data_IF_093848748817
#
_entry.id   IF_093848748817
#
_cell.length_a   1.000
_cell.length_b   1.000
_cell.length_c   1.000
_cell.angle_alpha   90.00
_cell.angle_beta   90.00
_cell.angle_gamma   90.00
#
_symmetry.space_group_name_H-M   'P 1'
#
loop_
_entity.id
_entity.type
_entity.pdbx_description
1 polymer ?
#
# COMPACT_ATOMS: atom_id res chain seq x y z
N UNK A 1 -24.37 -29.63 -5.69
CA UNK A 1 -23.78 -28.22 -5.95
C UNK A 1 -23.64 -27.58 -4.63
N UNK A 2 -21.81 -27.01 -4.09
CA UNK A 2 -21.76 -26.64 -2.96
C UNK A 2 -21.15 -25.27 -3.02
N UNK A 3 -21.37 -24.27 -2.45
CA UNK A 3 -20.67 -22.86 -3.04
C UNK A 3 -19.33 -22.81 -2.36
N UNK A 4 -18.46 -21.92 -3.07
CA UNK A 4 -17.41 -22.05 -2.48
C UNK A 4 -17.09 -21.14 -1.11
N UNK A 5 -16.53 -21.64 0.13
CA UNK A 5 -16.47 -20.66 0.95
C UNK A 5 -14.91 -19.79 1.22
N UNK A 6 -14.62 -19.06 1.09
CA UNK A 6 -13.45 -17.96 1.54
C UNK A 6 -12.77 -18.15 2.48
N UNK A 7 -11.57 -19.13 2.79
CA UNK A 7 -10.75 -19.16 3.39
C UNK A 7 -9.97 -20.38 3.52
N UNK A 8 -8.94 -20.56 2.49
CA UNK A 8 -7.81 -21.97 2.71
C UNK A 8 -8.27 -23.26 2.72
N UNK A 9 -9.55 -23.04 2.28
CA UNK A 9 -10.68 -25.05 2.55
C UNK A 9 -10.23 -25.68 1.94
N UNK A 10 -9.38 -26.88 1.94
CA UNK A 10 -9.11 -27.77 1.09
C UNK A 10 -10.39 -28.22 0.18
N UNK A 11 -10.57 -27.72 -0.57
CA UNK A 11 -11.82 -28.06 -1.88
C UNK A 11 -11.73 -29.77 -1.88
N UNK A 12 -12.67 -30.44 -0.96
CA UNK A 12 -12.84 -31.63 -0.82
C UNK A 12 -13.45 -32.22 -2.66
N UNK A 13 -13.11 -32.29 -3.54
CA UNK A 13 -13.49 -32.48 -4.70
C UNK A 13 -13.79 -33.98 -4.51
N UNK A 14 -14.80 -34.34 -4.50
CA UNK A 14 -15.52 -35.92 -4.03
C UNK A 14 -16.22 -36.03 -6.09
N UNK A 15 -15.86 -36.34 -7.04
CA UNK A 15 -16.75 -36.89 -8.16
C UNK A 15 -15.76 -38.23 -8.75
N UNK A 16 -17.14 -39.31 -8.63
CA UNK A 16 -16.35 -40.53 -9.49
C UNK A 16 -16.60 -40.85 -10.47
N UNK A 17 -15.14 -41.49 -11.28
CA UNK A 17 -15.26 -41.34 -12.59
C UNK A 17 -15.74 -43.10 -12.84
N UNK A 18 -16.63 -43.20 -13.77
CA UNK A 18 -16.95 -44.32 -13.77
C UNK A 18 -16.59 -44.79 -15.53
N UNK A 19 -16.09 -46.21 -15.31
CA UNK A 19 -15.28 -46.64 -16.77
C UNK A 19 -16.79 -47.63 -17.41
N UNK A 20 -16.38 -47.92 -19.08
CA UNK A 20 -17.50 -48.30 -19.49
C UNK A 20 -17.91 -49.82 -19.31
N UNK A 21 -16.39 -50.59 -18.50
CA UNK A 21 -16.24 -51.94 -18.43
C UNK A 21 -15.12 -52.07 -16.91
N UNK A 22 -15.41 -52.77 -16.44
CA UNK A 22 -14.45 -53.27 -15.35
C UNK A 22 -12.76 -53.01 -16.00
N UNK A 23 -11.71 -52.25 -15.60
CA UNK A 23 -10.39 -52.56 -16.10
C UNK A 23 -9.65 -52.13 -15.28
N UNK A 24 -8.11 -53.53 -15.42
CA UNK A 24 -7.10 -52.75 -14.51
C UNK A 24 -6.52 -51.63 -14.65
N UNK A 25 -6.64 -50.39 -13.40
CA UNK A 25 -5.67 -49.48 -13.48
C UNK A 25 -4.39 -49.25 -12.44
N UNK A 26 -3.41 -48.61 -13.30
CA UNK A 26 -2.27 -49.01 -13.19
C UNK A 26 -1.62 -47.52 -12.53
N UNK A 27 -1.95 -46.47 -12.83
CA UNK A 27 -1.41 -45.05 -12.30
C UNK A 27 -2.75 -44.00 -12.59
N UNK A 28 -2.68 -43.13 -11.50
CA UNK A 28 -3.58 -42.22 -11.47
C UNK A 28 -2.61 -40.90 -11.39
N UNK A 29 -2.76 -39.87 -12.25
CA UNK A 29 -2.14 -38.84 -12.16
C UNK A 29 -2.77 -37.02 -12.32
N UNK A 30 -2.69 -36.80 -11.56
CA UNK A 30 -2.97 -35.44 -11.31
C UNK A 30 -2.48 -34.18 -11.96
N UNK A 31 -3.12 -33.42 -12.71
CA UNK A 31 -2.72 -32.00 -13.35
C UNK A 31 -3.67 -30.77 -13.18
N UNK A 32 -2.89 -29.67 -12.85
CA UNK A 32 -3.55 -28.81 -12.63
C UNK A 32 -3.48 -27.80 -13.88
N UNK A 33 -4.29 -27.11 -14.39
CA UNK A 33 -4.27 -26.27 -15.23
C UNK A 33 -3.56 -24.58 -14.81
N UNK A 34 -1.94 -24.16 -15.36
CA UNK A 34 -1.27 -23.04 -15.32
C UNK A 34 -2.43 -21.33 -15.63
N UNK A 35 -3.40 -21.84 -16.45
CA UNK A 35 -3.56 -20.58 -17.07
C UNK A 35 -4.87 -20.08 -16.27
N UNK A 36 -5.36 -20.56 -15.54
CA UNK A 36 -6.45 -19.74 -14.76
C UNK A 36 -5.18 -19.95 -13.02
N UNK A 37 -4.19 -19.27 -12.92
CA UNK A 37 -3.92 -18.61 -11.76
C UNK A 37 -4.29 -18.02 -11.31
N UNK A 38 -5.28 -18.28 -10.14
CA UNK A 38 -5.87 -16.74 -9.56
C UNK A 38 -4.09 -15.97 -8.83
N UNK A 39 -4.80 -14.64 -8.59
CA UNK A 39 -3.85 -13.50 -8.25
C UNK A 39 -2.53 -13.99 -7.23
N UNK A 40 -1.33 -13.81 -7.80
CA UNK A 40 -0.65 -14.07 -6.79
C UNK A 40 -0.49 -14.14 -5.23
N UNK A 41 -1.40 -12.96 -4.82
CA UNK A 41 -1.81 -12.92 -3.45
C UNK A 41 -2.18 -14.49 -2.35
N UNK A 42 -2.84 -15.18 -3.56
CA UNK A 42 -3.73 -16.06 -2.93
C UNK A 42 -2.59 -17.37 -2.21
N UNK A 43 -1.93 -17.18 -2.80
CA UNK A 43 -0.60 -18.58 -2.61
C UNK A 43 -1.09 -19.80 -2.70
N UNK A 44 -2.73 -20.23 -3.47
CA UNK A 44 -3.10 -21.02 -3.69
C UNK A 44 -2.50 -21.97 -4.90
N UNK A 45 -1.45 -22.43 -5.28
CA UNK A 45 -1.64 -23.42 -6.18
C UNK A 45 -2.50 -24.25 -5.80
N UNK A 46 -3.06 -24.44 -7.07
CA UNK A 46 -4.48 -25.96 -6.90
C UNK A 46 -3.87 -27.09 -6.83
N UNK A 47 -2.76 -27.44 -6.24
CA UNK A 47 -2.38 -28.93 -6.88
C UNK A 47 -2.88 -29.52 -5.35
N UNK A 48 -3.61 -31.00 -6.18
CA UNK A 48 -3.87 -31.74 -5.08
C UNK A 48 -2.82 -32.02 -3.77
N UNK A 49 -3.05 -31.31 -2.55
CA UNK A 49 -2.04 -31.99 -1.67
C UNK A 49 -2.53 -32.83 -0.86
N UNK A 50 -3.94 -33.51 -0.93
CA UNK A 50 -4.40 -34.67 0.17
C UNK A 50 -5.30 -35.36 -0.45
N UNK A 51 -5.02 -36.34 -0.67
CA UNK A 51 -6.29 -37.48 -1.75
C UNK A 51 -6.29 -38.37 -1.15
N UNK A 52 -7.75 -39.10 -1.11
CA UNK A 52 -8.05 -40.63 -1.21
C UNK A 52 -8.80 -41.30 -2.31
N UNK A 53 -8.58 -42.17 -2.86
CA UNK A 53 -8.46 -42.79 -3.95
C UNK A 53 -9.21 -44.15 -3.27
N UNK A 54 -10.88 -44.24 -3.55
CA UNK A 54 -11.46 -45.29 -3.62
C UNK A 54 -12.08 -46.11 -4.97
N UNK A 55 -11.97 -47.06 -4.83
CA UNK A 55 -12.36 -48.14 -6.24
C UNK A 55 -14.03 -48.68 -6.01
N UNK A 56 -14.87 -49.21 -6.79
CA UNK A 56 -16.15 -50.00 -6.35
C UNK A 56 -16.37 -50.43 -7.78
N UNK A 57 -17.20 -52.17 -8.17
CA UNK A 57 -17.45 -52.52 -9.26
C UNK A 57 -18.68 -52.43 -9.15
N UNK A 58 -19.81 -52.09 -8.32
CA UNK A 58 -21.44 -52.14 -7.78
C UNK A 58 -21.76 -51.01 -8.19
N UNK A 59 -20.30 -49.79 -7.71
CA UNK A 59 -21.47 -48.20 -7.62
C UNK A 59 -21.48 -47.93 -6.02
N UNK A 60 -21.61 -49.01 -5.23
CA UNK A 60 -22.54 -49.34 -3.85
C UNK A 60 -21.08 -49.21 -2.78
N UNK A 61 -20.62 -50.73 -3.01
CA UNK A 61 -19.24 -51.04 -1.90
C UNK A 61 -18.16 -49.98 -2.73
N UNK A 62 -17.42 -48.68 -1.22
CA UNK A 62 -16.27 -48.46 -2.26
C UNK A 62 -14.97 -49.03 -1.29
N UNK A 63 -13.89 -49.14 -2.03
CA UNK A 63 -12.75 -49.85 -0.98
C UNK A 63 -11.40 -48.98 -0.92
N UNK A 64 -11.25 -48.34 -0.16
CA UNK A 64 -10.11 -47.16 -0.15
C UNK A 64 -8.66 -48.23 -1.06
N UNK A 65 -7.92 -47.67 -2.06
CA UNK A 65 -7.25 -48.39 -2.50
C UNK A 65 -5.64 -47.39 -2.90
N UNK A 66 -6.09 -46.06 -2.05
CA UNK A 66 -4.45 -45.20 -1.91
C UNK A 66 -5.05 -44.04 -1.34
N UNK A 67 -4.01 -43.52 -0.36
CA UNK A 67 -4.17 -42.19 -0.22
C UNK A 67 -2.74 -41.33 -0.38
N UNK A 68 -3.03 -40.23 0.27
CA UNK A 68 -1.81 -39.19 0.42
C UNK A 68 -0.67 -38.94 1.81
N UNK A 69 -1.28 -40.01 2.73
CA UNK A 69 -0.60 -40.55 3.69
C UNK A 69 0.71 -40.34 4.14
N UNK A 70 0.99 -41.66 3.01
CA UNK A 70 2.70 -42.35 3.01
C UNK A 70 3.38 -41.33 1.87
N UNK A 71 2.80 -39.91 1.61
CA UNK A 71 3.84 -39.42 1.06
C UNK A 71 4.31 -38.33 1.83
N UNK A 72 5.56 -37.58 1.08
CA UNK A 72 5.94 -36.43 2.09
C UNK A 72 4.56 -35.27 1.77
N UNK A 73 4.22 -34.65 2.60
CA UNK A 73 3.44 -33.32 2.65
C UNK A 73 3.74 -32.51 1.95
N UNK A 74 3.34 -31.66 1.10
CA UNK A 74 3.04 -30.30 0.18
C UNK A 74 4.03 -29.01 0.88
N UNK A 75 3.99 -28.87 1.80
CA UNK A 75 4.45 -28.03 2.83
C UNK A 75 4.09 -28.47 4.42
N UNK A 76 4.50 -27.63 4.96
CA UNK A 76 4.79 -27.90 6.61
C UNK A 76 3.17 -27.41 7.47
N UNK A 77 2.42 -26.59 6.12
CA UNK A 77 0.80 -26.64 6.70
C UNK A 77 -0.16 -27.54 7.00
N UNK A 78 0.33 -28.50 5.80
CA UNK A 78 -0.31 -29.85 4.68
C UNK A 78 0.49 -30.96 6.31
N UNK A 79 1.30 -30.59 6.88
CA UNK A 79 2.11 -31.87 7.82
C UNK A 79 1.75 -31.29 9.42
N UNK A 80 1.14 -29.85 9.60
CA UNK A 80 0.81 -29.61 10.28
C UNK A 80 -0.49 -30.17 10.57
N UNK A 81 -1.43 -30.25 9.35
CA UNK A 81 -3.19 -30.37 9.20
C UNK A 81 -3.01 -31.70 9.64
N UNK A 82 -1.93 -33.01 9.28
CA UNK A 82 -2.19 -34.25 9.38
C UNK A 82 -1.95 -34.57 10.80
N UNK A 83 -1.12 -34.24 11.33
CA UNK A 83 -0.59 -34.26 12.79
C UNK A 83 -1.63 -33.71 13.28
N UNK A 84 -2.46 -32.72 13.29
CA UNK A 84 -4.09 -32.22 13.65
C UNK A 84 -4.90 -33.20 14.02
N UNK A 85 -4.96 -33.49 12.56
CA UNK A 85 -6.34 -34.78 12.08
C UNK A 85 -6.20 -35.71 12.70
N UNK A 86 -5.21 -36.88 13.03
CA UNK A 86 -4.52 -37.69 13.51
C UNK A 86 -4.58 -37.44 14.86
N UNK A 87 -4.54 -36.30 15.85
CA UNK A 87 -4.53 -36.44 17.42
C UNK A 87 -5.52 -35.40 17.61
N UNK A 88 -6.55 -35.46 16.86
CA UNK A 88 -7.86 -34.50 17.32
C UNK A 88 -8.48 -35.64 17.77
N UNK A 89 -9.30 -35.73 18.70
CA UNK A 89 -10.76 -36.53 19.34
C UNK A 89 -11.83 -36.07 19.07
N UNK A 90 -12.91 -36.81 19.01
CA UNK A 90 -14.29 -36.33 18.33
C UNK A 90 -14.90 -34.87 19.13
N UNK A 91 -14.23 -34.68 20.53
CA UNK A 91 -14.70 -33.65 21.58
C UNK A 91 -13.47 -32.20 20.82
N UNK A 92 -12.36 -32.53 20.45
CA UNK A 92 -11.86 -31.45 19.92
C UNK A 92 -12.37 -30.96 18.55
N UNK A 93 -13.21 -31.71 17.39
CA UNK A 93 -13.31 -31.50 16.42
C UNK A 93 -15.19 -30.44 17.03
N UNK A 94 -15.53 -30.94 17.44
CA UNK A 94 -17.33 -30.14 18.12
C UNK A 94 -16.09 -28.77 18.35
N UNK A 95 -15.73 -28.84 19.47
CA UNK A 95 -15.09 -27.22 19.85
C UNK A 95 -14.43 -26.77 18.94
N UNK A 96 -13.55 -26.82 17.72
CA UNK A 96 -13.18 -26.34 16.45
C UNK A 96 -14.42 -25.73 15.76
N UNK A 97 -14.92 -26.59 15.39
CA UNK A 97 -16.67 -26.32 14.47
C UNK A 97 -16.76 -25.10 15.61
N UNK A 98 -17.37 -24.93 16.35
CA UNK A 98 -18.03 -24.80 17.45
C UNK A 98 -17.08 -23.03 17.62
N UNK A 99 -15.91 -22.89 17.33
CA UNK A 99 -15.50 -21.52 17.27
C UNK A 99 -15.10 -21.04 15.89
N UNK A 100 -15.23 -22.04 15.29
CA UNK A 100 -14.82 -21.27 13.69
C UNK A 100 -16.65 -21.12 13.51
N UNK A 101 -17.74 -21.34 14.43
CA UNK A 101 -18.86 -20.90 14.12
C UNK A 101 -19.06 -19.22 15.05
N UNK A 102 -18.33 -19.20 15.99
CA UNK A 102 -18.33 -17.63 16.14
C UNK A 102 -17.27 -16.72 15.80
N UNK A 103 -16.37 -17.52 15.03
CA UNK A 103 -15.29 -16.38 14.01
C UNK A 103 -15.99 -16.07 13.08
N UNK A 104 -17.20 -16.98 12.17
CA UNK A 104 -17.73 -16.52 11.07
C UNK A 104 -18.39 -15.62 11.45
N UNK A 105 -19.63 -15.80 12.57
CA UNK A 105 -20.37 -14.56 13.29
C UNK A 105 -19.73 -13.40 13.33
N UNK A 106 -18.59 -13.12 14.20
CA UNK A 106 -17.94 -11.79 14.35
C UNK A 106 -16.92 -11.63 13.14
N UNK A 107 -16.67 -12.22 12.43
CA UNK A 107 -16.46 -11.88 10.85
C UNK A 107 -17.29 -11.10 10.46
N UNK A 108 -18.47 -12.07 10.16
CA UNK A 108 -19.69 -10.97 9.46
C UNK A 108 -20.18 -10.21 10.01
N UNK A 109 -20.23 -9.76 11.14
CA UNK A 109 -20.64 -8.44 11.85
C UNK A 109 -19.52 -6.95 12.10
N UNK A 110 -18.17 -7.49 11.65
CA UNK A 110 -17.03 -6.46 11.10
C UNK A 110 -17.30 -6.23 9.79
N UNK A 111 -17.65 -7.16 8.64
CA UNK A 111 -17.85 -6.70 7.56
C UNK A 111 -18.95 -6.28 7.42
N UNK A 112 -20.25 -6.16 8.24
CA UNK A 112 -21.54 -5.61 8.28
C UNK A 112 -20.99 -3.98 8.82
N UNK A 113 -20.06 -3.47 8.99
CA UNK A 113 -19.73 -2.14 9.73
C UNK A 113 -19.49 -1.53 8.03
N UNK A 114 -20.09 -0.27 8.14
CA UNK A 114 -19.54 0.66 7.03
C UNK A 114 -18.51 1.24 7.28
N UNK A 115 -17.39 1.23 6.29
CA UNK A 115 -16.11 1.93 6.00
C UNK A 115 -16.27 3.69 6.48
N UNK A 116 -15.73 4.12 7.97
CA UNK A 116 -15.62 5.07 8.31
C UNK A 116 -14.84 5.67 6.95
N UNK A 117 -15.77 6.89 6.70
CA UNK A 117 -14.90 8.11 5.97
C UNK A 117 -13.31 8.34 6.47
N UNK A 118 -12.53 7.89 6.05
CA UNK A 118 -11.21 8.20 6.09
C UNK A 118 -10.71 9.15 5.39
N UNK A 119 -10.07 10.46 6.16
CA UNK A 119 -9.60 11.36 5.96
C UNK A 119 -7.99 11.34 6.40
N UNK A 120 -7.26 12.26 5.23
CA UNK A 120 -5.50 12.61 5.46
C UNK A 120 -6.07 13.29 6.81
N UNK A 121 -5.50 13.41 7.96
CA UNK A 121 -5.04 14.05 8.95
C UNK A 121 -3.40 13.98 9.31
N UNK A 122 -3.50 15.24 9.03
CA UNK A 122 -1.98 15.28 9.72
C UNK A 122 -1.54 15.34 11.09
N UNK A 123 -0.63 14.50 11.86
CA UNK A 123 -0.61 14.90 13.28
C UNK A 123 1.16 16.05 13.47
N UNK A 124 0.42 16.81 14.03
CA UNK A 124 1.84 18.00 14.31
C UNK A 124 2.47 17.07 15.74
N UNK A 125 3.55 16.72 15.32
CA UNK A 125 4.35 16.27 16.64
C UNK A 125 5.64 17.22 17.02
N UNK A 126 6.61 17.27 18.01
CA UNK A 126 7.62 17.30 18.08
C UNK A 126 8.61 16.69 17.61
N UNK A 127 9.06 17.39 16.51
CA UNK A 127 10.33 16.28 16.63
C UNK A 127 11.39 15.95 17.88
N UNK A 128 11.46 14.39 17.56
CA UNK A 128 12.41 13.93 18.70
C UNK A 128 14.09 14.38 18.89
N UNK A 129 14.17 14.07 17.76
CA UNK A 129 15.45 14.91 17.46
C UNK A 129 16.20 16.02 16.68
N UNK A 130 17.10 16.75 16.98
CA UNK A 130 17.55 17.70 16.03
C UNK A 130 17.64 16.84 14.34
N UNK A 131 17.31 18.22 13.44
CA UNK A 131 17.66 17.33 12.24
C UNK A 131 19.48 17.48 11.93
N UNK A 132 19.81 16.57 11.13
CA UNK A 132 21.13 16.49 10.99
C UNK A 132 21.81 16.39 9.47
N UNK A 133 22.52 16.56 9.36
CA UNK A 133 23.16 16.83 7.63
C UNK A 133 23.26 15.19 7.43
N UNK A 134 22.93 14.74 6.74
CA UNK A 134 22.91 12.81 6.43
C UNK A 134 23.97 12.97 5.80
N UNK A 135 25.81 12.37 5.73
CA UNK A 135 27.10 12.27 5.20
C UNK A 135 26.88 11.41 3.94
N UNK A 136 27.02 11.83 2.80
CA UNK A 136 26.73 11.07 1.71
C UNK A 136 24.97 10.55 1.29
N UNK A 137 24.31 11.18 2.01
CA UNK A 137 22.65 10.95 1.88
C UNK A 137 22.50 9.56 2.00
N UNK A 138 23.41 9.35 3.87
CA UNK A 138 22.88 7.90 4.43
C UNK A 138 22.36 8.33 5.41
N UNK A 139 21.11 8.15 6.03
CA UNK A 139 20.65 8.15 6.96
C UNK A 139 21.24 7.91 8.32
N UNK A 140 22.02 6.54 8.19
CA UNK A 140 22.82 5.81 9.12
C UNK A 140 24.42 6.52 9.67
N UNK A 141 24.51 7.62 8.83
CA UNK A 141 25.55 8.32 9.18
C UNK A 141 25.47 9.49 9.10
N UNK A 142 25.11 10.27 10.44
CA UNK A 142 24.55 11.41 10.91
C UNK A 142 25.31 12.27 11.24
N UNK A 143 25.59 13.78 10.61
CA UNK A 143 26.13 14.40 10.50
C UNK A 143 26.13 15.50 11.69
N UNK A 144 26.55 16.85 11.27
CA UNK A 144 26.60 17.92 11.82
C UNK A 144 24.89 18.26 12.10
N UNK A 145 24.61 19.01 13.63
CA UNK A 145 23.13 19.12 13.61
C UNK A 145 22.70 20.37 12.98
N UNK A 146 21.79 20.57 12.48
CA UNK A 146 21.15 21.75 11.36
C UNK A 146 20.10 22.56 12.37
N UNK A 147 20.22 23.95 12.53
CA UNK A 147 18.83 24.42 12.91
C UNK A 147 17.69 24.63 11.65
N UNK A 148 16.47 24.88 12.13
CA UNK A 148 15.69 25.27 11.37
C UNK A 148 15.47 26.66 10.94
N UNK A 149 15.75 26.85 9.13
CA UNK A 149 16.14 28.00 9.17
C UNK A 149 15.71 27.90 7.71
N UNK A 150 15.79 29.39 6.59
CA UNK A 150 15.52 29.62 5.35
C UNK A 150 16.71 28.91 4.58
N UNK A 151 16.59 28.64 3.26
CA UNK A 151 17.38 28.44 2.67
C UNK A 151 18.70 29.60 2.43
N UNK A 152 19.87 29.00 2.99
CA UNK A 152 20.64 30.10 2.81
C UNK A 152 21.30 30.35 1.22
N UNK A 153 21.22 29.24 0.21
CA UNK A 153 20.97 29.79 -0.90
C UNK A 153 20.28 31.33 -1.30
N UNK A 154 19.67 31.29 -0.39
CA UNK A 154 18.23 32.50 -0.68
C UNK A 154 18.88 34.16 -0.39
N UNK A 155 19.63 33.49 0.62
CA UNK A 155 19.84 34.60 1.72
C UNK A 155 20.16 36.46 0.96
N UNK A 156 20.83 36.20 -0.80
CA UNK A 156 21.23 37.36 -1.50
C UNK A 156 20.11 38.00 -1.61
N UNK A 157 18.73 37.43 -1.91
CA UNK A 157 17.40 37.35 -2.29
C UNK A 157 16.08 38.05 -1.61
N UNK A 158 16.24 37.37 -0.58
CA UNK A 158 15.26 37.67 0.80
C UNK A 158 15.58 36.81 2.04
N UNK A 159 15.46 38.22 2.99
CA UNK A 159 16.05 38.26 4.49
C UNK A 159 16.00 36.61 4.94
N UNK A 160 16.35 35.50 5.61
CA UNK A 160 16.17 34.48 6.19
C UNK A 160 16.14 34.62 7.40
N UNK A 161 15.34 33.61 8.25
CA UNK A 161 15.39 32.96 9.51
C UNK A 161 16.22 31.73 10.06
N UNK A 162 16.60 32.60 11.35
CA UNK A 162 16.97 31.08 11.99
C UNK A 162 16.24 30.81 13.04
N UNK A 163 15.65 29.70 13.22
CA UNK A 163 15.23 29.12 14.55
C UNK A 163 16.33 28.31 15.61
N UNK A 164 16.12 28.36 17.00
CA UNK A 164 16.63 27.40 17.82
C UNK A 164 16.58 26.24 17.57
N UNK A 165 17.53 25.06 17.71
CA UNK A 165 17.32 23.59 17.48
C UNK A 165 16.30 23.04 18.21
N UNK A 166 15.50 23.47 19.74
CA UNK A 166 14.39 23.15 20.05
C UNK A 166 13.30 23.28 20.12
N UNK A 167 13.13 24.85 18.70
CA UNK A 167 11.94 25.61 18.82
C UNK A 167 10.28 24.94 18.53
N UNK A 168 9.59 24.95 18.93
CA UNK A 168 8.37 23.95 18.85
C UNK A 168 7.55 23.79 17.39
N UNK A 169 7.24 22.83 17.09
CA UNK A 169 7.02 22.40 15.53
C UNK A 169 6.35 23.71 15.08
N UNK A 170 5.32 24.13 15.72
CA UNK A 170 4.10 25.06 15.13
C UNK A 170 4.78 26.21 14.90
N UNK A 171 6.15 27.04 15.82
CA UNK A 171 6.97 28.03 15.63
C UNK A 171 7.79 27.74 14.32
N UNK A 172 8.44 26.43 14.24
CA UNK A 172 9.21 26.31 12.84
C UNK A 172 8.18 26.11 11.12
N UNK A 173 6.73 25.76 11.47
CA UNK A 173 6.16 26.00 10.67
C UNK A 173 5.70 27.32 9.97
N UNK A 174 5.34 28.07 11.09
CA UNK A 174 5.00 29.48 11.48
C UNK A 174 5.92 30.67 10.46
N UNK A 175 7.56 30.30 11.40
CA UNK A 175 8.50 31.06 10.73
C UNK A 175 8.79 30.89 8.89
N UNK A 176 8.46 29.63 8.28
CA UNK A 176 8.49 29.09 6.65
C UNK A 176 7.82 29.99 5.85
N UNK A 177 6.07 29.95 6.87
CA UNK A 177 5.16 30.38 6.29
C UNK A 177 5.34 31.88 6.13
N UNK A 178 5.91 32.64 7.19
CA UNK A 178 6.28 34.20 7.12
C UNK A 178 7.59 34.04 6.17
N UNK A 179 8.09 33.44 6.08
CA UNK A 179 9.18 33.80 5.11
C UNK A 179 8.73 33.75 3.50
N UNK A 180 8.30 32.54 3.01
CA UNK A 180 7.14 32.61 1.96
C UNK A 180 6.38 33.30 1.68
N UNK A 181 5.60 34.40 2.09
CA UNK A 181 5.31 35.61 1.50
C UNK A 181 5.49 36.45 2.21
N UNK A 182 6.96 36.59 2.54
CA UNK A 182 7.53 37.64 3.38
C UNK A 182 7.81 38.80 1.57
N UNK A 183 7.58 40.46 2.49
CA UNK A 183 7.03 41.31 1.11
C UNK A 183 8.04 41.23 -0.39
N UNK A 184 9.85 40.50 0.64
CA UNK A 184 11.09 41.17 0.05
C UNK A 184 11.30 39.98 -0.57
N UNK A 185 10.59 38.79 -0.37
CA UNK A 185 10.88 37.21 -0.92
C UNK A 185 10.20 37.77 -2.35
N UNK A 186 11.02 37.65 -3.65
CA UNK A 186 10.17 37.55 -4.87
C UNK A 186 9.56 36.12 -5.47
N UNK A 187 10.43 35.45 -4.75
CA UNK A 187 9.87 33.97 -5.47
C UNK A 187 8.65 33.67 -5.50
N UNK A 188 7.95 33.80 -4.35
CA UNK A 188 6.34 33.29 -4.26
C UNK A 188 5.36 34.60 -5.72
N UNK A 189 5.78 35.56 -5.34
CA UNK A 189 5.20 36.48 -6.04
C UNK A 189 5.04 36.02 -7.69
N UNK A 190 6.22 35.87 -8.19
CA UNK A 190 6.59 35.53 -9.31
C UNK A 190 5.70 33.84 -10.08
N UNK A 191 6.07 33.17 -8.74
CA UNK A 191 5.23 31.85 -9.16
C UNK A 191 4.05 31.70 -9.21
N UNK A 192 3.63 32.70 -8.36
CA UNK A 192 2.04 32.53 -8.43
C UNK A 192 1.45 33.22 -9.34
N UNK A 193 2.20 34.54 -10.06
CA UNK A 193 2.15 35.01 -11.16
C UNK A 193 1.77 34.22 -12.75
N UNK A 194 2.94 33.53 -12.39
CA UNK A 194 3.11 32.76 -13.30
C UNK A 194 2.26 31.45 -13.68
N UNK A 195 1.71 30.72 -12.05
CA UNK A 195 0.98 30.27 -12.55
C UNK A 195 -0.84 30.59 -13.10
N UNK A 196 -1.18 31.73 -12.50
CA UNK A 196 -2.31 32.37 -12.56
C UNK A 196 -2.30 32.51 -14.12
N UNK A 197 -0.85 32.78 -14.72
CA UNK A 197 -1.23 33.13 -16.13
C UNK A 197 -1.37 31.92 -16.89
N UNK A 198 -0.26 30.77 -16.73
CA UNK A 198 -0.51 29.38 -17.17
C UNK A 198 -2.26 28.62 -16.87
N UNK A 199 -2.67 28.88 -15.80
CA UNK A 199 -4.28 28.61 -16.13
C UNK A 199 -5.27 29.22 -17.46
N UNK A 200 -4.95 30.91 -17.27
CA UNK A 200 -5.47 31.54 -18.30
C UNK A 200 -5.51 31.60 -19.70
N UNK A 201 -4.32 31.14 -19.99
CA UNK A 201 -3.57 31.32 -21.46
C UNK A 201 -3.08 29.75 -21.92
N UNK A 202 -2.84 29.05 -20.99
CA UNK A 202 -2.75 27.38 -21.21
C UNK A 202 -1.28 27.58 -21.11
N UNK A 203 -0.39 28.57 -21.48
CA UNK A 203 0.89 28.51 -21.32
C UNK A 203 1.76 29.41 -20.28
N UNK A 204 2.43 29.20 -19.84
CA UNK A 204 3.36 29.57 -18.59
C UNK A 204 4.10 30.99 -19.03
N UNK A 205 4.58 32.25 -18.54
CA UNK A 205 5.50 32.97 -18.49
C UNK A 205 6.72 32.44 -18.70
N UNK A 206 6.68 31.56 -17.88
CA UNK A 206 7.77 30.28 -17.73
C UNK A 206 7.11 29.12 -18.12
N UNK A 207 8.02 28.69 -18.86
CA UNK A 207 7.05 27.07 -19.35
C UNK A 207 7.27 25.87 -18.39
N UNK A 208 7.69 26.08 -17.03
CA UNK A 208 7.97 25.59 -15.82
C UNK A 208 7.33 25.92 -14.83
N UNK A 209 6.05 25.90 -14.67
CA UNK A 209 5.39 26.77 -13.30
C UNK A 209 5.89 26.28 -12.08
N UNK A 210 6.93 24.98 -11.95
CA UNK A 210 7.44 24.58 -10.60
C UNK A 210 8.95 25.25 -10.77
N UNK A 211 9.72 25.53 -11.56
CA UNK A 211 10.61 25.47 -11.67
C UNK A 211 11.25 26.84 -12.01
N UNK A 212 11.69 27.61 -11.07
CA UNK A 212 12.39 29.19 -11.58
C UNK A 212 13.84 29.07 -11.32
N UNK A 213 14.19 27.88 -11.31
CA UNK A 213 16.05 27.82 -10.81
C UNK A 213 16.91 27.57 -12.57
N UNK A 214 17.83 27.22 -12.50
CA UNK A 214 18.53 26.96 -13.38
C UNK A 214 18.44 26.08 -14.29
N UNK A 215 17.13 25.40 -13.74
CA UNK A 215 17.26 23.56 -14.54
C UNK A 215 15.34 24.53 -15.25
N UNK A 216 15.17 25.04 -15.00
CA UNK A 216 14.04 26.04 -15.63
C UNK A 216 14.05 26.56 -16.72
N UNK A 217 12.62 26.69 -17.77
CA UNK A 217 13.12 27.76 -18.94
C UNK A 217 13.17 28.98 -18.28
N UNK A 218 13.58 30.29 -18.60
CA UNK A 218 13.74 31.36 -18.82
C UNK A 218 12.17 32.10 -19.20
N UNK A 219 11.89 33.13 -18.48
CA UNK A 219 10.21 33.79 -18.80
C UNK A 219 10.86 34.60 -20.49
N UNK A 220 9.27 34.45 -20.72
CA UNK A 220 9.41 35.14 -22.10
C UNK A 220 9.31 36.20 -22.21
N UNK A 221 8.65 36.79 -21.08
CA UNK A 221 8.61 38.03 -21.21
C UNK A 221 9.16 38.88 -19.64
N UNK A 222 10.19 38.94 -18.99
CA UNK A 222 10.56 38.65 -17.57
C UNK A 222 10.33 40.02 -17.13
N UNK A 223 10.36 41.47 -17.61
CA UNK A 223 9.55 42.42 -17.26
C UNK A 223 7.65 42.22 -16.86
N UNK A 224 7.06 41.48 -17.84
CA UNK A 224 5.68 41.44 -17.06
C UNK A 224 5.86 40.79 -16.45
N UNK A 225 6.23 39.58 -16.23
CA UNK A 225 6.24 38.56 -14.88
C UNK A 225 6.56 39.41 -13.49
N UNK A 226 7.51 40.51 -13.66
CA UNK A 226 8.04 41.17 -12.63
C UNK A 226 6.48 42.31 -12.24
N UNK A 227 5.89 42.98 -13.05
CA UNK A 227 5.14 43.53 -12.96
C UNK A 227 3.72 42.85 -12.56
N UNK A 228 3.76 41.68 -12.86
CA UNK A 228 1.95 41.24 -12.36
C UNK A 228 2.93 40.62 -10.61
N UNK A 229 3.68 39.86 -10.64
CA UNK A 229 4.67 40.06 -9.64
C UNK A 229 4.30 40.96 -8.06
N UNK A 230 4.46 42.02 -8.54
CA UNK A 230 4.08 43.32 -7.78
C UNK A 230 2.98 43.84 -7.65
N UNK A 231 2.26 43.31 -8.50
CA UNK A 231 0.89 43.67 -8.73
C UNK A 231 0.03 42.90 -7.52
N UNK A 232 0.48 41.47 -7.31
CA UNK A 232 -0.32 40.89 -6.53
C UNK A 232 0.58 41.19 -5.31
N UNK A 233 1.61 41.70 -4.68
CA UNK A 233 1.58 42.19 -3.93
C UNK A 233 0.72 43.45 -2.74
N UNK A 234 0.94 44.39 -4.12
CA UNK A 234 0.23 45.91 -4.39
C UNK A 234 -1.43 45.79 -3.68
N UNK A 235 -2.20 44.24 -4.45
CA UNK A 235 -3.53 44.59 -4.10
C UNK A 235 -3.77 42.88 -2.79
N UNK A 236 -2.74 42.85 -2.25
CA UNK A 236 -2.53 42.12 -1.01
C UNK A 236 -3.41 40.60 -1.12
N UNK A 237 -2.59 39.76 -2.32
CA UNK A 237 -2.88 38.52 -3.16
C UNK A 237 -4.16 38.50 -3.24
N UNK A 238 -5.28 39.18 -3.48
CA UNK A 238 -6.43 39.25 -4.09
C UNK A 238 -6.16 38.61 -5.27
N UNK A 239 -7.05 37.37 -5.68
CA UNK A 239 -6.50 36.29 -6.70
C UNK A 239 -7.94 36.94 -7.86
N UNK A 240 -9.32 37.33 -6.71
CA UNK A 240 -10.59 37.15 -7.23
C UNK A 240 -11.13 38.33 -6.78
N UNK A 241 -11.94 39.12 -7.45
CA UNK A 241 -12.84 39.97 -7.26
C UNK A 241 -13.88 39.57 -5.75
#
# INVERSE_FOLDING_TARGET
MAAPSENGTATTIARPVTLAVPARINRVSFSADRQKALPPESGEIVFVGEYTLEVSLDGSEWKKVADSRRRKPVNDAFARERRLRAALTKQDVTRRDEFRRELNLANDEIRAVPSLTSVWAGRFEQPAEPARVFKGGDPERPGETVAPASLSTLARVTAGFELPPDAPEAGRRLALAKWIVQPDNPLTPRGLANRVWHFHFGNGLVDSPSDFGQLGGLPSHPELLDWLAHRLHEHGWRLKP
#
